data_IF_522193578882
#
_entry.id   IF_522193578882
#
_cell.length_a   1.000
_cell.length_b   1.000
_cell.length_c   1.000
_cell.angle_alpha   90.00
_cell.angle_beta   90.00
_cell.angle_gamma   90.00
#
_symmetry.space_group_name_H-M   'P 1'
#
loop_
_entity.id
_entity.type
_entity.pdbx_description
1 polymer ?
#
# COMPACT_ATOMS: atom_id res chain seq x y z
N UNK A 1 33.97 -42.69 58.83
CA UNK A 1 33.66 -42.64 57.54
C UNK A 1 32.51 -42.08 56.56
N UNK A 2 32.03 -40.38 56.99
CA UNK A 2 30.41 -40.26 56.66
C UNK A 2 30.67 -39.74 55.42
N UNK A 3 30.09 -40.15 54.51
CA UNK A 3 30.15 -39.43 52.90
C UNK A 3 28.85 -38.38 52.86
N UNK A 4 28.82 -37.06 52.72
CA UNK A 4 27.96 -36.66 52.70
C UNK A 4 27.61 -36.22 51.07
N UNK A 5 26.37 -36.39 50.53
CA UNK A 5 25.72 -36.53 49.34
C UNK A 5 24.78 -35.23 49.36
N UNK A 6 25.90 -34.41 48.44
CA UNK A 6 25.42 -33.03 47.79
C UNK A 6 24.59 -33.51 46.46
N UNK A 7 23.42 -32.83 47.26
CA UNK A 7 22.23 -32.52 45.87
C UNK A 7 22.07 -31.55 45.22
N UNK A 8 22.74 -31.78 43.65
CA UNK A 8 22.69 -30.34 43.44
C UNK A 8 21.01 -30.28 42.46
N UNK A 9 20.23 -28.94 43.11
CA UNK A 9 19.12 -28.60 42.88
C UNK A 9 19.46 -27.82 41.40
N UNK A 10 19.14 -28.44 39.82
CA UNK A 10 19.07 -27.79 38.62
C UNK A 10 17.88 -27.23 38.67
N UNK A 11 17.90 -25.79 38.78
CA UNK A 11 16.74 -25.12 38.20
C UNK A 11 16.79 -24.79 36.63
N UNK A 12 15.70 -25.33 36.54
CA UNK A 12 15.68 -25.30 35.13
C UNK A 12 14.94 -23.97 34.46
N UNK A 13 15.65 -23.03 34.26
CA UNK A 13 14.86 -21.89 33.25
C UNK A 13 13.52 -22.19 32.10
N UNK A 14 12.52 -22.48 32.43
CA UNK A 14 11.82 -22.04 31.35
C UNK A 14 11.28 -20.88 31.07
N UNK A 15 11.73 -20.63 29.66
CA UNK A 15 11.79 -19.32 28.93
C UNK A 15 10.56 -19.19 29.07
N UNK A 16 9.64 -18.20 29.72
CA UNK A 16 8.71 -17.52 29.32
C UNK A 16 8.37 -16.64 27.54
N UNK A 17 8.11 -18.03 26.59
CA UNK A 17 8.37 -16.81 25.67
C UNK A 17 6.78 -15.99 25.81
N UNK A 18 6.86 -14.93 25.33
CA UNK A 18 6.13 -13.99 24.72
C UNK A 18 5.12 -14.68 23.89
N UNK A 19 3.96 -14.00 24.07
CA UNK A 19 3.09 -14.43 22.86
C UNK A 19 3.67 -13.91 22.01
N UNK A 20 2.85 -14.05 20.77
CA UNK A 20 3.17 -13.64 19.59
C UNK A 20 2.06 -12.07 19.40
N UNK A 21 2.96 -11.20 18.54
CA UNK A 21 1.89 -10.02 18.82
C UNK A 21 0.95 -10.60 17.71
N UNK A 22 -0.23 -10.06 17.92
CA UNK A 22 -1.73 -9.83 17.08
C UNK A 22 -1.41 -8.16 16.01
N UNK A 23 -1.30 -8.55 14.88
CA UNK A 23 -0.71 -7.18 14.02
C UNK A 23 -1.66 -7.34 12.81
N UNK A 24 -2.55 -6.03 12.84
CA UNK A 24 -3.57 -5.96 12.08
C UNK A 24 -3.16 -5.34 10.71
N UNK A 25 -3.31 -5.46 9.59
CA UNK A 25 -3.23 -4.33 8.65
C UNK A 25 -4.74 -3.96 7.57
N UNK A 26 -4.63 -2.92 7.23
CA UNK A 26 -5.58 -2.51 6.67
C UNK A 26 -5.98 -2.95 5.15
N UNK A 27 -4.58 -3.16 4.12
CA UNK A 27 -4.67 -3.29 3.38
C UNK A 27 -3.41 -4.90 2.66
N UNK A 28 -3.61 -4.85 1.68
CA UNK A 28 -3.20 -6.16 0.99
C UNK A 28 -1.46 -5.92 1.07
N UNK A 29 -1.19 -4.77 0.58
CA UNK A 29 0.15 -4.10 0.43
C UNK A 29 1.19 -4.04 1.48
N UNK A 30 0.04 -3.43 2.72
CA UNK A 30 0.43 -3.18 4.33
C UNK A 30 1.07 -4.31 4.52
N UNK A 31 0.31 -5.25 4.77
CA UNK A 31 0.07 -6.98 5.72
C UNK A 31 1.41 -7.62 4.76
N UNK A 32 1.70 -7.29 3.51
CA UNK A 32 3.07 -7.73 2.97
C UNK A 32 4.41 -6.69 3.57
N UNK A 33 4.38 -5.77 3.54
CA UNK A 33 5.35 -5.09 4.03
C UNK A 33 5.83 -5.41 5.54
N UNK A 34 4.13 -5.13 6.12
CA UNK A 34 4.71 -6.09 7.98
C UNK A 34 4.66 -7.11 7.93
N UNK A 35 4.45 -8.15 7.16
CA UNK A 35 4.76 -9.54 7.29
C UNK A 35 6.65 -9.42 6.98
N UNK A 36 6.68 -8.91 5.81
CA UNK A 36 8.24 -8.69 5.26
C UNK A 36 9.46 -8.57 6.68
N UNK A 37 8.42 -7.85 7.44
CA UNK A 37 9.44 -7.46 9.12
C UNK A 37 9.35 -8.47 9.63
N UNK A 38 8.10 -9.14 10.06
CA UNK A 38 8.18 -9.59 11.34
C UNK A 38 7.91 -11.29 10.88
N UNK A 39 8.51 -12.03 9.77
CA UNK A 39 8.45 -12.86 9.46
C UNK A 39 7.45 -14.15 10.30
N UNK A 40 8.41 -15.24 10.66
CA UNK A 40 7.75 -16.07 11.36
C UNK A 40 7.45 -15.81 12.84
N UNK A 41 7.76 -14.77 13.14
CA UNK A 41 7.78 -14.23 14.69
C UNK A 41 6.05 -14.03 14.59
N UNK A 42 5.24 -13.66 14.00
CA UNK A 42 3.70 -13.60 14.10
C UNK A 42 3.14 -13.50 13.11
N UNK A 43 1.58 -13.61 12.94
CA UNK A 43 0.70 -13.78 11.76
C UNK A 43 -0.21 -12.12 11.21
N UNK A 44 0.24 -11.32 10.20
CA UNK A 44 -0.73 -9.97 9.94
C UNK A 44 -1.82 -10.34 9.37
N UNK A 45 -3.04 -10.41 10.13
CA UNK A 45 -4.14 -9.90 9.82
C UNK A 45 -4.94 -9.17 8.74
N UNK A 46 -5.22 -8.77 8.05
CA UNK A 46 -5.29 -7.72 6.95
C UNK A 46 -7.01 -7.64 6.62
N UNK A 47 -7.43 -6.56 6.95
CA UNK A 47 -8.90 -6.13 7.00
C UNK A 47 -9.78 -5.77 5.67
N UNK A 48 -8.81 -5.17 5.07
CA UNK A 48 -9.66 -5.10 3.69
C UNK A 48 -9.76 -6.16 2.10
N UNK A 49 -10.85 -7.33 1.75
CA UNK A 49 -10.79 -8.55 1.47
C UNK A 49 -10.45 -8.06 0.00
N UNK A 50 -9.96 -8.94 -1.23
CA UNK A 50 -9.05 -9.40 -1.87
C UNK A 50 -9.99 -8.49 -3.13
N UNK A 51 -9.71 -7.37 -3.26
CA UNK A 51 -10.48 -7.02 -4.85
C UNK A 51 -11.52 -5.79 -3.89
N UNK A 52 -11.62 -5.57 -2.76
CA UNK A 52 -12.56 -4.85 -2.42
C UNK A 52 -12.13 -3.22 -2.51
N UNK A 53 -12.59 -2.35 -2.70
CA UNK A 53 -11.89 -0.49 -2.89
C UNK A 53 -11.94 -0.39 -1.33
N UNK A 54 -10.65 0.30 -0.93
CA UNK A 54 -10.11 0.80 0.20
C UNK A 54 -10.85 2.35 0.64
N UNK A 55 -11.02 2.98 -0.64
CA UNK A 55 -11.97 3.76 -0.57
C UNK A 55 -13.45 3.69 -0.19
N UNK A 56 -14.09 2.69 -0.15
CA UNK A 56 -15.54 2.38 -0.27
C UNK A 56 -16.18 1.02 0.30
N UNK A 57 -15.26 1.29 1.34
CA UNK A 57 -15.59 -0.60 2.34
C UNK A 57 -15.94 -0.48 3.37
N UNK A 58 -17.28 -1.39 3.39
CA UNK A 58 -18.13 -1.52 4.81
C UNK A 58 -17.48 -2.80 5.69
N UNK A 59 -16.99 -2.07 6.80
CA UNK A 59 -16.85 -3.26 7.43
C UNK A 59 -17.34 -4.26 8.41
N UNK A 60 -16.86 -6.04 8.43
CA UNK A 60 -17.50 -6.54 8.99
C UNK A 60 -17.39 -6.79 10.43
N UNK A 61 -18.15 -7.35 10.79
CA UNK A 61 -18.38 -7.60 12.25
C UNK A 61 -16.66 -8.47 12.30
N UNK A 62 -16.05 -9.56 11.95
CA UNK A 62 -14.68 -10.16 11.86
C UNK A 62 -14.06 -8.94 11.96
N UNK A 63 -13.59 -7.65 11.34
CA UNK A 63 -12.71 -6.65 11.22
C UNK A 63 -12.79 -6.33 12.39
N UNK A 64 -14.53 -5.50 12.92
CA UNK A 64 -14.24 -5.08 14.49
C UNK A 64 -13.62 -6.12 15.35
N UNK A 65 -13.45 -7.44 15.79
CA UNK A 65 -12.92 -8.55 16.66
C UNK A 65 -11.61 -8.05 16.38
N UNK A 66 -11.53 -8.08 15.11
CA UNK A 66 -9.50 -8.17 14.67
C UNK A 66 -9.29 -7.26 15.56
N UNK A 67 -9.76 -5.67 15.41
CA UNK A 67 -8.92 -4.35 15.43
C UNK A 67 -9.10 -4.25 17.12
N UNK A 68 -10.32 -4.88 17.92
CA UNK A 68 -10.91 -4.88 19.54
C UNK A 68 -9.29 -5.74 20.19
N UNK A 69 -9.10 -6.97 19.24
CA UNK A 69 -8.14 -7.66 19.52
C UNK A 69 -6.30 -7.41 19.50
N UNK A 70 -5.92 -6.04 18.47
CA UNK A 70 -5.09 -6.42 17.93
C UNK A 70 -4.03 -5.55 19.07
N UNK A 71 -2.53 -5.81 19.15
CA UNK A 71 -1.72 -5.35 19.51
C UNK A 71 -0.92 -4.36 18.88
N UNK A 72 -1.06 -4.24 17.40
CA UNK A 72 -0.65 -3.23 16.91
C UNK A 72 -1.65 -3.46 15.31
N UNK A 73 -1.92 -1.73 15.04
CA UNK A 73 -2.73 -1.48 14.08
C UNK A 73 -1.81 -0.86 13.41
N UNK A 74 -1.65 -1.38 11.86
CA UNK A 74 -0.71 -0.53 10.78
C UNK A 74 -1.75 -0.11 9.85
N UNK A 75 -1.78 1.37 8.98
CA UNK A 75 -3.07 1.35 8.35
C UNK A 75 -1.76 2.51 7.42
N UNK A 76 -3.11 3.07 6.23
CA UNK A 76 -1.88 4.03 5.75
C UNK A 76 -2.31 5.42 6.29
N UNK A 77 -3.70 5.34 6.81
CA UNK A 77 -4.25 6.36 6.98
C UNK A 77 -5.97 6.78 6.57
N UNK A 78 -6.83 8.25 6.89
CA UNK A 78 -7.82 8.72 6.76
C UNK A 78 -8.13 8.31 5.31
N UNK A 79 -7.09 8.72 4.38
CA UNK A 79 -7.20 9.23 2.77
C UNK A 79 -7.22 7.89 2.29
N UNK A 80 -6.55 6.93 2.69
CA UNK A 80 -7.10 6.00 1.80
C UNK A 80 -8.54 4.71 2.37
N UNK A 81 -8.20 4.78 3.72
CA UNK A 81 -9.48 4.09 4.55
C UNK A 81 -9.92 4.52 5.65
N UNK A 82 -10.92 5.95 4.95
CA UNK A 82 -11.48 6.33 5.81
C UNK A 82 -12.23 5.52 6.56
N UNK A 83 -13.23 4.66 6.56
CA UNK A 83 -14.34 3.87 7.59
C UNK A 83 -13.00 3.17 8.57
N UNK A 84 -12.06 3.53 8.74
CA UNK A 84 -11.01 2.60 9.65
C UNK A 84 -10.94 3.66 11.12
N UNK A 85 -11.23 5.54 11.15
CA UNK A 85 -10.85 5.97 11.82
C UNK A 85 -11.72 5.97 13.21
N UNK A 86 -12.76 6.07 12.96
CA UNK A 86 -13.68 5.81 14.22
C UNK A 86 -13.55 4.69 14.64
N UNK A 87 -13.64 3.04 14.12
CA UNK A 87 -13.48 1.92 14.73
C UNK A 87 -12.02 1.86 15.16
N UNK A 88 -10.79 2.13 14.99
CA UNK A 88 -9.48 2.46 15.57
C UNK A 88 -9.62 2.91 16.94
N UNK A 89 -9.98 4.43 16.74
CA UNK A 89 -10.14 5.24 18.08
C UNK A 89 -11.05 4.64 18.94
N UNK A 90 -12.29 3.91 18.72
CA UNK A 90 -13.40 3.00 19.63
C UNK A 90 -12.90 1.40 19.81
N UNK A 91 -12.64 0.29 18.96
CA UNK A 91 -12.34 -0.32 19.18
C UNK A 91 -10.32 -1.07 19.80
N UNK A 92 -9.33 -0.02 19.28
CA UNK A 92 -8.30 -0.82 19.47
C UNK A 92 -7.51 0.32 20.14
N UNK A 93 -8.42 0.72 20.88
CA UNK A 93 -7.66 1.90 22.31
C UNK A 93 -6.21 1.18 22.88
N UNK A 94 -6.16 0.06 23.63
CA UNK A 94 -5.26 -0.64 23.83
C UNK A 94 -3.67 -0.99 22.80
N UNK A 95 -4.33 -0.91 21.70
CA UNK A 95 -3.24 -1.58 20.45
C UNK A 95 -2.32 -0.32 20.23
N UNK A 96 -1.34 -0.17 19.76
CA UNK A 96 -0.32 0.54 18.88
C UNK A 96 -0.71 0.95 17.68
N UNK A 97 -0.72 2.15 17.16
CA UNK A 97 -1.42 2.28 15.87
C UNK A 97 -0.08 3.14 14.99
N UNK A 98 0.15 2.62 13.99
CA UNK A 98 0.69 2.76 12.99
C UNK A 98 0.10 3.72 11.96
N UNK A 99 0.05 5.24 11.87
CA UNK A 99 -0.55 5.96 10.40
C UNK A 99 0.82 6.17 9.93
N UNK A 100 0.69 4.99 8.48
CA UNK A 100 1.77 5.42 7.58
C UNK A 100 1.73 6.91 6.91
N UNK A 101 0.96 7.46 6.59
CA UNK A 101 1.14 8.84 5.78
C UNK A 101 1.28 9.16 6.46
N UNK A 102 1.49 9.65 8.19
CA UNK A 102 1.76 10.58 9.54
C UNK A 102 3.47 10.35 9.82
N UNK A 103 4.16 9.51 9.17
CA UNK A 103 5.61 8.67 9.48
C UNK A 103 6.50 9.69 8.58
N UNK A 104 7.55 10.16 9.06
CA UNK A 104 8.71 10.55 8.35
C UNK A 104 9.59 9.93 7.38
N UNK A 105 10.40 10.74 6.95
CA UNK A 105 11.65 10.20 6.21
C UNK A 105 11.01 9.76 4.66
N UNK A 106 10.00 10.07 3.90
CA UNK A 106 9.74 10.43 2.86
C UNK A 106 9.57 11.67 2.49
N UNK A 107 8.80 11.40 1.16
CA UNK A 107 8.22 12.60 0.09
C UNK A 107 6.60 12.73 -0.23
N UNK A 108 5.44 13.56 0.51
CA UNK A 108 4.05 13.47 -0.13
C UNK A 108 4.16 13.52 -1.07
N UNK A 109 3.22 13.12 -1.86
CA UNK A 109 2.78 14.16 -3.17
C UNK A 109 1.43 14.64 -2.48
N UNK A 110 1.28 16.24 -2.83
CA UNK A 110 -0.23 16.81 -2.18
C UNK A 110 -1.04 17.29 -2.79
N UNK A 111 -2.20 16.42 -2.86
CA UNK A 111 -3.21 16.60 -3.69
C UNK A 111 -3.57 18.32 -3.94
N UNK A 112 -3.55 18.94 -5.26
CA UNK A 112 -3.90 20.71 -5.33
C UNK A 112 -6.10 20.51 -5.33
N UNK A 113 -6.03 21.27 -4.33
CA UNK A 113 -7.15 21.87 -3.62
C UNK A 113 -7.71 22.42 -4.56
N UNK A 114 -8.55 22.15 -5.69
CA UNK A 114 -9.41 23.02 -6.57
C UNK A 114 -10.27 24.04 -5.36
N UNK A 115 -10.37 25.53 -5.23
CA UNK A 115 -11.27 26.01 -4.69
C UNK A 115 -12.55 25.22 -4.46
N UNK A 116 -13.43 24.59 -3.33
CA UNK A 116 -14.42 24.72 -3.17
C UNK A 116 -15.17 24.93 -1.74
N UNK A 117 -15.19 26.12 -2.04
CA UNK A 117 -15.38 27.03 0.06
C UNK A 117 -16.63 25.92 0.77
N UNK A 118 -15.93 25.61 1.69
CA UNK A 118 -16.70 24.87 2.64
C UNK A 118 -15.68 25.67 3.63
N UNK A 119 -15.94 26.42 4.39
CA UNK A 119 -15.57 26.53 5.68
C UNK A 119 -15.72 25.60 6.79
N UNK A 120 -14.95 24.93 7.23
CA UNK A 120 -15.07 23.94 8.74
C UNK A 120 -14.38 22.26 8.65
N UNK A 121 -13.04 22.69 9.52
CA UNK A 121 -12.29 21.74 9.95
C UNK A 121 -10.92 22.14 10.17
N UNK A 122 -10.45 22.59 11.58
CA UNK A 122 -9.06 23.03 12.00
C UNK A 122 -8.13 21.85 12.24
N UNK A 123 -8.33 20.92 11.57
CA UNK A 123 -7.21 19.82 11.02
C UNK A 123 -6.66 19.40 9.71
N UNK A 124 -7.08 20.65 8.80
CA UNK A 124 -6.51 20.70 7.06
C UNK A 124 -5.06 20.17 7.19
N UNK A 125 -4.99 18.78 7.50
CA UNK A 125 -3.52 18.72 6.91
C UNK A 125 -3.63 18.75 5.44
N UNK A 126 -3.04 19.23 4.33
CA UNK A 126 -3.12 19.20 3.12
C UNK A 126 -3.58 17.66 2.53
N UNK A 127 -4.27 17.45 1.87
CA UNK A 127 -4.68 16.05 0.92
C UNK A 127 -3.41 15.89 0.82
N UNK A 128 -3.22 14.40 1.09
CA UNK A 128 -1.84 13.73 0.62
C UNK A 128 -2.67 12.48 -0.29
N UNK A 129 -1.92 12.10 -1.54
CA UNK A 129 -2.06 11.13 -2.18
C UNK A 129 -1.74 10.12 -1.38
N UNK A 130 -2.61 8.62 -1.11
CA UNK A 130 -2.55 7.65 -0.02
C UNK A 130 -2.11 6.94 -0.48
N UNK A 131 -1.82 6.38 -2.06
CA UNK A 131 -1.39 5.37 -2.75
C UNK A 131 0.50 5.27 -3.00
N UNK A 132 0.96 5.70 -1.62
CA UNK A 132 2.46 5.85 -1.11
C UNK A 132 3.14 4.59 -1.46
N UNK A 133 2.51 3.29 -1.41
CA UNK A 133 3.15 1.97 -1.34
C UNK A 133 3.75 1.98 -2.48
N UNK A 134 3.55 2.45 -3.58
CA UNK A 134 4.00 2.54 -5.42
C UNK A 134 4.76 2.86 -5.18
N UNK A 135 5.98 3.55 -4.77
CA UNK A 135 7.03 3.88 -4.39
C UNK A 135 7.71 3.41 -3.78
N UNK A 136 9.11 2.73 -4.46
CA UNK A 136 10.58 2.02 -3.70
C UNK A 136 11.16 2.79 -2.50
N UNK A 137 11.00 4.51 -2.24
CA UNK A 137 11.90 5.07 -1.32
C UNK A 137 10.87 4.95 -0.72
N UNK A 138 9.72 5.31 -0.45
CA UNK A 138 8.23 4.89 0.63
C UNK A 138 7.88 3.66 1.44
N UNK A 139 8.39 2.55 0.96
CA UNK A 139 8.04 1.39 0.82
C UNK A 139 9.34 1.21 1.71
N UNK A 140 10.54 1.60 1.67
CA UNK A 140 12.11 1.96 2.54
C UNK A 140 12.03 2.49 3.51
N UNK A 141 11.16 3.45 3.70
CA UNK A 141 10.88 4.31 4.40
C UNK A 141 10.37 4.01 5.73
N UNK A 142 8.78 3.37 4.96
CA UNK A 142 7.88 2.45 6.33
C UNK A 142 8.37 1.20 7.20
N UNK A 143 9.20 0.42 6.14
CA UNK A 143 9.54 -1.07 6.15
C UNK A 143 10.61 -0.40 7.82
N UNK A 144 11.22 0.76 7.67
CA UNK A 144 12.08 0.87 8.66
C UNK A 144 11.45 1.34 10.02
N UNK A 145 10.58 2.16 9.60
CA UNK A 145 9.62 2.93 10.70
C UNK A 145 8.96 1.52 11.42
N UNK A 146 8.57 0.36 10.56
CA UNK A 146 7.82 -0.46 11.13
C UNK A 146 8.65 -1.58 11.93
N UNK A 147 9.85 -1.61 11.42
CA UNK A 147 11.46 -2.26 11.98
C UNK A 147 11.19 -1.61 13.83
N UNK A 148 11.33 -0.43 13.51
CA UNK A 148 11.63 0.33 14.45
C UNK A 148 10.56 0.29 15.92
N UNK A 149 9.27 0.44 16.05
CA UNK A 149 7.97 0.37 16.43
C UNK A 149 8.13 -1.38 16.91
N UNK A 150 7.87 -1.67 16.13
CA UNK A 150 7.94 -3.33 16.64
C UNK A 150 9.03 -3.86 17.05
N UNK A 151 10.79 -3.13 17.01
CA UNK A 151 11.21 -3.28 17.88
C UNK A 151 11.08 -2.95 19.06
N UNK A 152 10.55 -1.93 19.78
CA UNK A 152 10.13 -1.48 20.74
C UNK A 152 9.74 -1.84 21.60
N UNK A 153 7.98 -2.40 20.79
CA UNK A 153 6.80 -3.73 21.54
C UNK A 153 7.64 -5.14 22.06
N UNK A 154 8.73 -5.48 21.02
CA UNK A 154 8.84 -6.60 21.20
C UNK A 154 10.37 -6.30 21.36
N UNK A 155 11.40 -5.92 21.97
CA UNK A 155 12.80 -5.81 22.28
C UNK A 155 13.33 -6.86 21.70
N UNK A 156 12.89 -8.24 22.55
CA UNK A 156 13.25 -9.88 22.24
C UNK A 156 13.89 -10.15 21.08
N UNK A 157 13.19 -9.69 20.02
CA UNK A 157 13.28 -10.01 18.50
C UNK A 157 13.42 -8.62 17.63
N UNK A 158 13.58 -7.69 18.30
CA UNK A 158 14.35 -6.44 17.77
C UNK A 158 15.55 -6.42 17.05
N UNK A 159 16.37 -7.14 17.10
CA UNK A 159 17.40 -7.34 16.27
C UNK A 159 16.75 -8.57 14.77
N UNK A 160 15.82 -9.43 15.01
CA UNK A 160 15.39 -9.83 13.84
C UNK A 160 14.13 -8.89 12.68
N UNK A 161 13.80 -7.87 13.48
CA UNK A 161 12.78 -7.17 12.54
C UNK A 161 13.45 -6.01 11.98
N UNK A 162 14.71 -6.05 12.66
CA UNK A 162 15.62 -4.62 11.58
C UNK A 162 17.07 -5.45 10.52
N UNK A 163 17.01 -7.07 11.20
CA UNK A 163 17.47 -7.76 9.98
C UNK A 163 16.27 -8.04 8.89
N UNK A 164 15.70 -8.37 8.81
CA UNK A 164 14.42 -8.48 8.06
C UNK A 164 14.12 -7.45 7.22
N UNK A 165 14.20 -5.96 7.69
CA UNK A 165 13.85 -4.53 7.31
C UNK A 165 15.12 -4.35 6.32
N UNK A 166 16.23 -4.36 6.13
CA UNK A 166 17.49 -4.49 5.64
C UNK A 166 17.50 -5.74 4.64
N UNK A 167 16.63 -6.96 4.77
CA UNK A 167 16.63 -7.81 3.43
C UNK A 167 15.45 -7.22 2.64
N UNK A 168 14.35 -6.73 3.31
CA UNK A 168 13.65 -6.39 2.57
C UNK A 168 14.01 -4.81 1.70
N UNK A 169 14.50 -4.29 2.07
CA UNK A 169 15.02 -2.98 1.72
C UNK A 169 16.15 -3.48 0.60
N UNK A 170 16.62 -4.54 0.74
CA UNK A 170 17.49 -4.65 -0.28
C UNK A 170 16.47 -5.23 -1.46
N UNK A 171 15.61 -6.21 -1.27
CA UNK A 171 14.82 -6.57 -2.61
C UNK A 171 13.94 -5.31 -2.98
N UNK A 172 13.83 -4.45 -2.15
CA UNK A 172 13.22 -3.18 -3.08
C UNK A 172 13.83 -2.68 -4.05
N UNK A 173 15.17 -2.22 -3.51
CA UNK A 173 16.15 -1.64 -4.83
C UNK A 173 16.47 -2.76 -5.85
N UNK A 174 16.58 -3.90 -5.83
CA UNK A 174 16.43 -4.54 -6.65
C UNK A 174 15.25 -4.84 -7.79
N UNK A 175 14.04 -4.59 -7.13
CA UNK A 175 12.74 -4.17 -7.92
C UNK A 175 12.91 -3.12 -8.48
N UNK A 176 13.14 -1.95 -7.77
CA UNK A 176 13.50 -0.79 -8.50
C UNK A 176 13.86 -1.03 -9.80
N UNK A 177 14.91 -1.16 -10.08
CA UNK A 177 15.91 -1.63 -10.71
C UNK A 177 15.31 -2.50 -12.38
N UNK A 178 14.52 -3.62 -11.69
CA UNK A 178 13.86 -4.22 -12.61
C UNK A 178 12.70 -3.48 -12.94
N UNK A 179 12.41 -2.95 -12.58
CA UNK A 179 10.77 -1.98 -13.22
C UNK A 179 11.55 -0.75 -13.93
N UNK A 180 12.97 -0.23 -13.70
CA UNK A 180 13.50 0.52 -14.37
C UNK A 180 14.23 0.02 -16.08
N UNK A 181 14.43 -1.13 -15.88
CA UNK A 181 14.64 -1.88 -17.12
C UNK A 181 13.43 -2.72 -17.95
N UNK A 182 12.74 -2.72 -17.29
CA UNK A 182 11.15 -2.94 -17.89
C UNK A 182 10.65 -2.03 -18.65
N UNK A 183 10.51 -0.62 -18.16
CA UNK A 183 10.27 0.45 -18.92
C UNK A 183 11.26 1.36 -19.71
N UNK A 184 12.27 0.56 -20.00
CA UNK A 184 13.73 1.46 -20.73
C UNK A 184 12.95 1.59 -22.10
N UNK A 185 12.55 0.70 -22.95
CA UNK A 185 12.04 1.37 -23.84
C UNK A 185 10.77 2.08 -24.56
N UNK A 186 9.75 1.91 -23.45
CA UNK A 186 8.77 2.28 -23.46
C UNK A 186 8.39 3.97 -22.79
N UNK A 187 10.04 4.74 -22.60
CA UNK A 187 9.83 5.71 -22.08
C UNK A 187 9.32 7.03 -22.60
N UNK A 188 8.05 7.71 -22.11
CA UNK A 188 7.75 8.73 -22.73
C UNK A 188 6.62 8.05 -23.88
N UNK A 189 6.25 7.02 -23.74
CA UNK A 189 5.37 6.37 -24.22
C UNK A 189 3.76 7.37 -23.18
N UNK A 190 2.38 7.77 -24.13
CA UNK A 190 1.60 7.83 -23.38
C UNK A 190 0.60 6.69 -23.09
N UNK A 191 -0.07 7.33 -21.37
CA UNK A 191 -1.01 6.35 -21.36
C UNK A 191 -2.02 7.50 -20.13
N UNK A 192 -2.96 6.64 -20.14
CA UNK A 192 -4.33 7.23 -19.16
C UNK A 192 -4.43 6.57 -18.24
N UNK A 193 -4.76 6.56 -16.84
CA UNK A 193 -5.27 5.42 -15.34
C UNK A 193 -7.10 5.80 -15.52
N UNK A 194 -7.01 5.13 -15.23
CA UNK A 194 -8.65 4.78 -14.67
C UNK A 194 -9.17 5.48 -13.47
N UNK A 195 -8.39 5.65 -12.33
CA UNK A 195 -8.23 5.94 -11.21
C UNK A 195 -6.95 6.69 -11.28
N UNK A 196 -6.90 8.07 -10.43
CA UNK A 196 -5.96 8.65 -9.94
C UNK A 196 -4.90 7.88 -8.92
N UNK A 197 -4.41 6.85 -8.94
CA UNK A 197 -3.37 5.64 -8.09
C UNK A 197 -2.37 5.87 -8.39
N UNK A 198 -1.90 6.26 -9.37
CA UNK A 198 -0.39 6.11 -9.73
C UNK A 198 0.49 6.85 -9.56
N UNK A 199 0.53 8.33 -8.98
CA UNK A 199 1.39 9.01 -9.08
C UNK A 199 2.50 9.10 -8.52
N UNK A 200 2.59 8.13 -7.31
CA UNK A 200 4.36 7.83 -6.80
C UNK A 200 4.90 6.99 -7.63
N UNK A 201 4.38 5.58 -8.43
CA UNK A 201 4.63 5.29 -8.82
C UNK A 201 5.01 6.21 -10.15
N UNK A 202 4.53 6.94 -10.92
CA UNK A 202 5.16 7.48 -12.30
C UNK A 202 6.07 8.84 -11.62
N UNK A 203 5.47 9.06 -10.57
CA UNK A 203 6.91 9.98 -10.01
C UNK A 203 8.54 9.15 -9.69
N UNK A 204 8.45 7.79 -9.05
CA UNK A 204 9.85 7.10 -9.44
C UNK A 204 9.84 6.76 -9.99
N UNK A 205 9.47 6.04 -11.31
CA UNK A 205 9.80 5.87 -12.26
C UNK A 205 9.91 6.78 -13.34
N UNK A 206 9.37 8.39 -13.56
CA UNK A 206 9.30 9.09 -14.20
C UNK A 206 8.96 8.35 -15.65
N UNK A 207 7.47 7.91 -15.60
CA UNK A 207 6.35 7.88 -16.07
C UNK A 207 5.01 8.37 -15.85
N UNK A 208 5.19 9.79 -16.19
CA UNK A 208 3.68 10.75 -16.12
C UNK A 208 2.70 10.26 -17.09
N UNK A 209 1.61 9.69 -16.54
CA UNK A 209 0.14 9.70 -17.02
C UNK A 209 -0.34 10.71 -17.54
N UNK A 210 -1.09 11.15 -18.94
CA UNK A 210 -1.58 11.86 -19.54
C UNK A 210 -3.17 12.71 -18.70
N UNK A 211 -3.45 11.81 -17.95
CA UNK A 211 -4.31 11.88 -17.07
C UNK A 211 -5.47 10.69 -16.45
N UNK A 212 -6.01 10.86 -15.57
CA UNK A 212 -7.19 10.35 -15.17
C UNK A 212 -8.51 10.09 -15.25
N UNK A 213 -8.92 9.16 -15.71
CA UNK A 213 -10.75 9.07 -15.63
C UNK A 213 -11.05 9.17 -14.74
N UNK A 214 -11.26 9.63 -13.45
CA UNK A 214 -11.59 9.39 -11.88
C UNK A 214 -10.59 9.97 -11.09
N UNK A 215 -10.78 10.76 -10.61
CA UNK A 215 -9.98 10.94 -8.82
C UNK A 215 -10.01 9.85 -7.79
N UNK A 216 -10.96 9.25 -7.77
CA UNK A 216 -11.18 8.12 -7.18
C UNK A 216 -11.66 6.88 -7.44
N UNK A 217 -11.89 5.31 -7.42
CA UNK A 217 -12.41 4.61 -7.71
C UNK A 217 -14.14 4.67 -7.07
N UNK A 218 -13.92 5.13 -6.14
CA UNK A 218 -15.81 5.65 -5.57
C UNK A 218 -16.19 6.84 -6.42
N UNK A 219 -15.91 7.08 -7.52
CA UNK A 219 -16.16 8.58 -8.07
C UNK A 219 -16.79 7.91 -9.48
N UNK A 220 -18.01 8.77 -9.84
CA UNK A 220 -18.20 8.76 -11.52
C UNK A 220 -17.57 10.15 -12.00
N UNK A 221 -17.29 9.69 -13.42
CA UNK A 221 -16.20 11.30 -13.62
C UNK A 221 -17.48 11.93 -14.17
N UNK A 222 -17.33 13.23 -14.37
CA UNK A 222 -18.48 13.82 -14.86
C UNK A 222 -18.19 14.00 -16.48
N UNK A 223 -18.96 14.59 -17.53
CA UNK A 223 -19.09 14.13 -18.92
C UNK A 223 -18.23 15.24 -19.36
N UNK A 224 -18.13 16.40 -18.65
CA UNK A 224 -17.20 17.59 -19.45
C UNK A 224 -15.35 17.12 -19.31
N UNK A 225 -15.78 16.23 -18.05
CA UNK A 225 -13.90 15.79 -17.88
C UNK A 225 -13.60 14.68 -19.28
N UNK A 226 -15.02 13.61 -19.15
CA UNK A 226 -14.71 12.71 -20.13
C UNK A 226 -14.10 13.22 -21.79
N UNK A 227 -14.87 14.49 -22.01
CA UNK A 227 -14.53 15.33 -22.92
C UNK A 227 -12.90 15.82 -23.34
N UNK A 228 -12.80 16.00 -22.14
CA UNK A 228 -11.36 16.79 -22.11
C UNK A 228 -10.20 16.04 -22.11
N UNK A 229 -10.67 14.99 -21.73
CA UNK A 229 -9.39 13.63 -21.30
C UNK A 229 -9.35 13.47 -22.71
N UNK A 230 -10.64 12.92 -23.46
CA UNK A 230 -10.72 12.05 -25.16
C UNK A 230 -9.93 13.56 -25.52
N UNK A 231 -10.12 14.48 -25.78
CA UNK A 231 -9.31 15.60 -26.56
C UNK A 231 -7.85 15.38 -25.70
N UNK A 232 -7.15 15.46 -24.67
CA UNK A 232 -5.77 15.03 -24.11
C UNK A 232 -5.16 13.48 -25.37
N UNK A 233 -6.25 12.99 -25.24
CA UNK A 233 -5.81 11.26 -25.35
C UNK A 233 -5.33 11.71 -26.91
N UNK A 234 -5.98 12.44 -27.71
CA UNK A 234 -5.72 12.65 -29.28
C UNK A 234 -4.80 13.78 -29.25
N UNK A 235 -4.64 14.26 -28.94
CA UNK A 235 -3.33 15.58 -28.65
C UNK A 235 -2.42 15.10 -28.53
N UNK A 236 -2.16 14.08 -27.71
CA UNK A 236 -0.93 13.29 -27.36
C UNK A 236 -0.73 11.69 -28.12
N UNK A 237 -1.37 11.55 -28.77
CA UNK A 237 -1.49 10.58 -29.52
C UNK A 237 -1.26 8.76 -28.02
N UNK A 238 -2.16 9.27 -27.37
CA UNK A 238 -2.26 8.03 -26.06
C UNK A 238 -2.62 7.07 -26.62
N UNK A 239 -1.92 5.96 -26.52
CA UNK A 239 -2.28 4.42 -27.03
C UNK A 239 -2.35 3.50 -25.34
N UNK A 240 -2.59 3.76 -24.36
CA UNK A 240 -2.59 3.15 -23.04
C UNK A 240 -3.73 3.75 -22.32
N UNK A 241 -4.79 2.49 -22.01
CA UNK A 241 -5.60 2.94 -20.80
C UNK A 241 -5.25 2.15 -19.93
N UNK A 242 -4.59 2.13 -18.38
CA UNK A 242 -4.95 1.25 -17.51
C UNK A 242 -5.95 1.64 -16.38
N UNK A 243 -6.62 0.47 -16.34
CA UNK A 243 -7.77 0.13 -15.77
C UNK A 243 -7.23 -0.52 -14.17
N UNK A 244 -8.10 -0.66 -12.73
CA UNK A 244 -7.79 -0.92 -11.99
C UNK A 244 -8.92 -2.10 -11.54
N UNK A 245 -9.30 -2.98 -10.93
CA UNK A 245 -10.34 -3.97 -10.47
C UNK A 245 -11.51 -3.44 -10.12
N UNK A 246 -11.16 -2.46 -9.26
CA UNK A 246 -11.99 -1.61 -8.36
C UNK A 246 -12.67 -0.49 -9.42
N UNK A 247 -12.56 0.24 -10.15
CA UNK A 247 -12.91 1.24 -11.17
C UNK A 247 -13.83 0.39 -11.83
N UNK A 248 -15.17 0.99 -12.57
CA UNK A 248 -16.13 0.37 -13.40
C UNK A 248 -15.48 0.47 -14.89
N UNK A 249 -15.14 -0.44 -15.60
CA UNK A 249 -14.17 -1.23 -17.12
C UNK A 249 -15.68 -0.34 -18.32
N UNK A 250 -16.77 -0.13 -17.38
CA UNK A 250 -17.32 1.04 -18.62
C UNK A 250 -17.13 2.15 -19.17
N UNK A 251 -16.30 2.83 -17.87
CA UNK A 251 -15.38 4.13 -18.16
C UNK A 251 -14.58 4.29 -19.21
N UNK A 252 -13.78 3.36 -18.73
CA UNK A 252 -12.35 3.31 -19.62
C UNK A 252 -13.13 2.78 -20.98
N UNK A 253 -14.07 2.05 -21.45
CA UNK A 253 -14.58 1.88 -22.70
C UNK A 253 -15.63 3.31 -23.40
N UNK A 254 -15.72 3.90 -22.79
CA UNK A 254 -16.42 4.93 -23.17
C UNK A 254 -14.99 6.29 -23.61
N UNK A 255 -14.00 6.26 -22.75
CA UNK A 255 -13.09 6.59 -22.87
C UNK A 255 -12.20 6.49 -24.03
N UNK A 256 -12.41 5.14 -24.04
CA UNK A 256 -11.54 4.60 -25.47
C UNK A 256 -12.23 4.37 -27.01
N UNK A 257 -13.36 4.70 -26.87
CA UNK A 257 -14.13 4.62 -28.05
C UNK A 257 -13.44 5.64 -29.04
N UNK A 258 -13.15 5.21 -30.03
CA UNK A 258 -12.71 6.14 -31.33
C UNK A 258 -11.42 6.86 -30.92
N UNK A 259 -10.34 6.31 -29.76
CA UNK A 259 -9.14 6.72 -29.40
C UNK A 259 -8.26 5.48 -30.37
N UNK A 260 -8.45 4.34 -30.53
CA UNK A 260 -7.79 3.10 -30.69
C UNK A 260 -6.78 2.73 -29.88
N UNK A 261 -6.74 3.34 -28.33
CA UNK A 261 -5.86 3.01 -27.15
C UNK A 261 -6.62 1.41 -26.72
N UNK A 262 -5.75 0.52 -26.48
CA UNK A 262 -5.37 -0.60 -25.74
C UNK A 262 -5.92 -0.54 -24.35
N UNK A 263 -7.11 -1.54 -23.78
CA UNK A 263 -6.71 -1.01 -22.23
C UNK A 263 -6.44 -2.14 -21.61
N UNK A 264 -5.66 -2.15 -20.75
CA UNK A 264 -4.65 -3.17 -20.07
C UNK A 264 -4.93 -2.79 -18.48
N UNK A 265 -4.96 -3.95 -17.80
CA UNK A 265 -5.70 -3.95 -16.55
C UNK A 265 -4.35 -4.07 -15.55
N UNK A 266 -4.31 -3.24 -14.38
CA UNK A 266 -3.44 -3.45 -13.04
C UNK A 266 -3.62 -3.10 -12.13
N UNK A 267 -3.11 -3.88 -10.77
CA UNK A 267 -3.99 -3.61 -9.65
C UNK A 267 -3.20 -2.96 -9.07
N UNK A 268 -3.34 -1.83 -8.27
CA UNK A 268 -2.21 -1.29 -7.12
C UNK A 268 -2.33 -2.22 -5.46
N UNK A 269 -3.62 -3.16 -5.59
CA UNK A 269 -3.46 -3.86 -4.33
C UNK A 269 -2.94 -4.79 -3.98
N UNK A 270 -3.07 -5.67 -5.59
CA UNK A 270 -1.96 -6.92 -5.90
C UNK A 270 -2.70 -8.36 -5.47
N UNK A 271 -4.30 -7.99 -5.71
CA UNK A 271 -5.00 -9.26 -5.41
C UNK A 271 -4.76 -10.43 -6.32
N UNK A 272 -4.02 -10.75 -6.94
CA UNK A 272 -3.97 -11.41 -7.94
C UNK A 272 -2.14 -12.14 -7.79
N UNK A 273 -1.65 -11.50 -6.70
CA UNK A 273 -0.24 -11.75 -6.36
C UNK A 273 -0.30 -12.42 -5.44
N UNK A 274 0.91 -13.32 -4.94
CA UNK A 274 0.99 -14.08 -4.06
C UNK A 274 0.59 -13.74 -2.76
N UNK A 275 -0.12 -14.09 -1.54
CA UNK A 275 0.44 -13.67 -0.22
C UNK A 275 1.87 -13.68 0.38
N UNK A 276 2.27 -12.63 0.66
CA UNK A 276 3.53 -12.98 1.72
C UNK A 276 4.57 -11.60 1.75
N UNK A 277 5.46 -11.21 1.54
CA UNK A 277 6.33 -10.68 1.86
C UNK A 277 6.69 -9.84 1.12
N UNK A 278 6.63 -10.86 -0.16
CA UNK A 278 7.50 -9.71 -1.61
C UNK A 278 6.08 -9.53 -2.91
N UNK A 279 4.30 -9.34 -1.81
CA UNK A 279 3.41 -8.70 -2.79
C UNK A 279 3.63 -7.46 -3.23
N UNK A 280 4.17 -6.81 -1.67
CA UNK A 280 4.26 -5.13 -1.81
C UNK A 280 5.13 -4.76 -3.04
N UNK A 281 6.54 -5.14 -3.35
CA UNK A 281 7.10 -5.20 -4.17
C UNK A 281 6.93 -5.62 -5.35
N UNK A 282 6.23 -6.65 -5.64
CA UNK A 282 5.82 -7.44 -7.09
C UNK A 282 4.58 -6.87 -7.54
N UNK A 283 3.78 -5.62 -6.81
CA UNK A 283 2.75 -4.58 -7.76
C UNK A 283 3.27 -3.69 -8.71
N UNK A 284 4.89 -3.48 -7.99
CA UNK A 284 5.21 -2.42 -9.05
C UNK A 284 5.86 -3.04 -10.00
N UNK A 285 6.39 -3.90 -10.04
CA UNK A 285 6.82 -4.94 -11.08
C UNK A 285 5.73 -5.45 -12.15
N UNK A 286 4.67 -5.93 -11.56
CA UNK A 286 3.23 -6.00 -12.68
C UNK A 286 2.93 -4.85 -12.95
N UNK A 287 2.79 -3.90 -12.18
CA UNK A 287 2.09 -2.61 -12.95
C UNK A 287 3.21 -2.03 -14.09
N UNK A 288 4.38 -1.92 -13.93
CA UNK A 288 5.81 -1.61 -15.02
C UNK A 288 4.93 -2.68 -16.09
N UNK A 289 4.92 -4.04 -15.95
CA UNK A 289 5.03 -4.85 -17.14
C UNK A 289 4.00 -5.13 -18.09
N UNK A 290 2.87 -4.71 -17.38
CA UNK A 290 1.36 -4.19 -17.76
C UNK A 290 1.65 -3.33 -18.86
N UNK A 291 1.89 -1.99 -18.15
CA UNK A 291 2.19 -0.30 -18.50
C UNK A 291 3.03 -1.00 -20.05
N UNK A 292 4.92 -1.37 -19.95
CA UNK A 292 4.84 -1.73 -20.98
C UNK A 292 4.81 -2.08 -22.41
N UNK A 293 3.94 -3.59 -21.71
CA UNK A 293 3.00 -4.32 -22.47
C UNK A 293 2.52 -3.73 -23.49
N UNK A 294 1.48 -2.93 -22.70
CA UNK A 294 0.12 -2.03 -23.47
C UNK A 294 0.53 -0.99 -24.38
N UNK A 295 2.39 -0.13 -23.91
CA UNK A 295 2.61 0.83 -24.73
C UNK A 295 3.24 0.48 -26.15
N UNK A 296 4.00 -0.92 -25.96
CA UNK A 296 4.46 -1.67 -26.83
C UNK A 296 3.44 -1.57 -28.24
N UNK A 297 3.56 -1.86 -29.78
CA UNK A 297 2.78 -1.71 -30.77
C UNK A 297 2.52 -3.37 -31.26
#
# INVERSE_FOLDING_TARGET
MSIRLATALTLAATSLQAEPLRIVADTAPIQSMVQAVVGDLAEVEVLLPAGASPHDYAMRPSDAIALEHADVVVWVGHGLTPFLEDPIETLAKDATVVELLDTDGWLPIELDHHDDHSEHDEHDHGAVDPHAWLAPDVQSAWIMTLANTLGQLDPANAATYQFNAATQTTAIIDTQSAVEETLADVRGGQFVVSHDALGYFERAFDMPAAGAITISDASAPGAAHIIELRQIMQDLDVTCILVDPQTSPKWAQVVAEGTGAKVAMVDPQGAALPDGPIRSTGIMLDIATVLADCLKE
#
